data_IF_064618850622
#
_entry.id   IF_064618850622
#
_cell.length_a   1.000
_cell.length_b   1.000
_cell.length_c   1.000
_cell.angle_alpha   90.00
_cell.angle_beta   90.00
_cell.angle_gamma   90.00
#
_symmetry.space_group_name_H-M   'P 1'
#
loop_
_entity.id
_entity.type
_entity.pdbx_description
1 polymer ?
#
# COMPACT_ATOMS: atom_id res chain seq x y z
N UNK A 1 -0.21 6.37 24.01
CA UNK A 1 -1.18 7.06 23.08
C UNK A 1 -0.85 8.05 22.50
N UNK A 2 -0.23 8.96 23.29
CA UNK A 2 -0.28 10.50 22.58
C UNK A 2 1.35 10.42 21.75
N UNK A 3 2.23 9.08 22.03
CA UNK A 3 3.51 9.40 21.11
C UNK A 3 2.85 8.40 19.61
N UNK A 4 1.94 7.45 19.47
CA UNK A 4 1.72 7.11 18.23
C UNK A 4 1.09 7.95 17.23
N UNK A 5 0.91 8.66 17.74
CA UNK A 5 -0.16 10.03 17.03
C UNK A 5 0.59 10.99 16.94
N UNK A 6 1.72 11.28 17.49
CA UNK A 6 2.91 12.44 16.90
C UNK A 6 3.74 11.55 16.22
N UNK A 7 3.85 10.54 16.01
CA UNK A 7 4.60 9.50 15.04
C UNK A 7 3.98 9.63 13.95
N UNK A 8 2.50 9.44 13.61
CA UNK A 8 1.70 9.22 12.25
C UNK A 8 2.17 10.90 11.96
N UNK A 9 1.72 11.94 12.57
CA UNK A 9 1.70 13.25 11.81
C UNK A 9 3.08 13.67 11.80
N UNK A 10 4.09 12.95 12.26
CA UNK A 10 5.39 13.81 11.51
C UNK A 10 6.09 12.59 10.41
N UNK A 11 5.25 11.29 10.37
CA UNK A 11 5.80 10.56 9.36
C UNK A 11 4.92 11.08 7.80
N UNK A 12 3.36 12.10 8.09
CA UNK A 12 2.44 12.38 7.30
C UNK A 12 3.40 13.82 6.55
N UNK A 13 4.07 14.48 7.73
CA UNK A 13 4.54 15.55 7.27
C UNK A 13 5.77 15.16 6.37
N UNK A 14 6.00 14.26 6.59
CA UNK A 14 7.78 14.19 5.80
C UNK A 14 7.44 13.22 4.46
N UNK A 15 6.28 12.84 4.44
CA UNK A 15 5.97 12.17 3.39
C UNK A 15 5.02 13.28 2.02
N UNK A 16 4.42 14.53 2.81
CA UNK A 16 4.30 14.90 1.96
C UNK A 16 5.15 16.34 1.44
N UNK A 17 6.03 16.54 2.79
CA UNK A 17 7.66 17.28 2.16
C UNK A 17 8.55 16.44 0.92
N UNK A 18 8.30 15.20 0.99
CA UNK A 18 8.89 14.36 -0.10
C UNK A 18 8.49 14.31 -0.91
N UNK A 19 7.22 14.19 -1.18
CA UNK A 19 6.29 14.72 -2.88
C UNK A 19 6.80 15.85 -3.16
N UNK A 20 6.76 17.32 -1.95
CA UNK A 20 7.04 18.68 -2.54
C UNK A 20 8.53 18.54 -3.17
N UNK A 21 9.36 17.84 -2.82
CA UNK A 21 10.67 17.68 -3.43
C UNK A 21 11.05 16.59 -4.35
N UNK A 22 9.86 15.76 -4.60
CA UNK A 22 10.71 14.68 -5.60
C UNK A 22 9.55 15.15 -7.31
N UNK A 23 10.83 15.81 -8.08
CA UNK A 23 9.83 15.87 -9.61
C UNK A 23 10.17 14.54 -10.28
N UNK A 24 8.92 14.09 -11.02
CA UNK A 24 8.75 13.39 -12.05
C UNK A 24 10.25 12.36 -12.54
N UNK A 25 11.61 13.93 -12.20
CA UNK A 25 12.87 13.46 -12.78
C UNK A 25 13.57 13.14 -12.08
N UNK A 26 13.19 12.64 -10.78
CA UNK A 26 13.94 11.97 -9.66
C UNK A 26 13.57 10.45 -9.34
N UNK A 27 12.13 9.95 -9.85
CA UNK A 27 11.70 8.47 -10.10
C UNK A 27 13.04 7.66 -10.89
N UNK A 28 13.54 6.47 -9.98
CA UNK A 28 14.25 5.96 -10.40
C UNK A 28 13.87 5.11 -11.87
N UNK A 29 14.25 4.42 -12.70
CA UNK A 29 13.84 3.45 -13.96
C UNK A 29 13.85 2.24 -13.64
N UNK A 30 14.95 1.87 -13.14
CA UNK A 30 15.11 0.50 -12.59
C UNK A 30 14.66 0.44 -10.67
N UNK A 31 13.86 -0.32 -10.16
CA UNK A 31 13.72 -0.39 -8.83
C UNK A 31 14.29 -2.02 -8.32
N UNK A 32 14.70 -2.36 -7.16
CA UNK A 32 14.31 -3.40 -6.32
C UNK A 32 12.96 -3.78 -6.33
N UNK A 33 12.41 -5.15 -6.28
CA UNK A 33 10.98 -5.33 -6.11
C UNK A 33 11.48 -6.88 -4.88
N UNK A 34 10.75 -6.15 -3.77
CA UNK A 34 9.85 -7.32 -3.11
C UNK A 34 8.38 -7.91 -3.39
N UNK A 35 8.50 -9.29 -3.98
CA UNK A 35 7.81 -9.77 -4.17
C UNK A 35 6.37 -9.77 -2.32
N UNK A 36 5.33 -9.71 -2.14
CA UNK A 36 4.53 -10.31 -0.87
C UNK A 36 3.23 -10.42 -1.00
N UNK A 37 3.43 -11.53 -1.03
CA UNK A 37 2.13 -12.58 -1.81
C UNK A 37 0.70 -12.37 -0.47
N UNK A 38 1.02 -11.64 0.72
CA UNK A 38 0.37 -11.49 1.62
C UNK A 38 -0.61 -10.01 2.51
N UNK A 39 0.49 -9.01 1.85
CA UNK A 39 -0.20 -7.84 1.91
C UNK A 39 0.41 -6.70 0.63
N UNK A 40 -0.33 -5.51 0.65
CA UNK A 40 -0.40 -4.31 -0.66
C UNK A 40 -0.27 -3.48 0.28
N UNK A 41 0.76 -2.34 -0.51
CA UNK A 41 0.92 -1.35 0.16
C UNK A 41 0.24 -0.19 -0.64
N UNK A 42 0.14 0.79 -0.36
CA UNK A 42 -0.87 1.85 -0.85
C UNK A 42 -0.05 3.08 -1.09
N UNK A 43 0.25 4.14 -1.87
CA UNK A 43 0.51 5.79 -1.47
C UNK A 43 -0.16 6.49 -0.56
N UNK A 44 0.52 7.08 0.21
CA UNK A 44 0.50 7.48 1.55
C UNK A 44 0.14 6.29 2.75
N UNK A 45 0.63 5.80 2.69
CA UNK A 45 0.47 4.49 3.37
C UNK A 45 1.66 4.15 4.05
N UNK A 46 1.52 3.73 5.15
CA UNK A 46 2.77 3.52 6.25
C UNK A 46 2.72 1.80 6.78
N UNK A 47 3.79 0.48 6.49
CA UNK A 47 3.68 -0.66 6.98
C UNK A 47 4.99 -0.87 7.48
N UNK A 48 4.68 -1.81 8.76
CA UNK A 48 5.97 -2.01 9.32
C UNK A 48 6.66 -3.35 8.94
N UNK A 49 7.42 -3.89 8.05
CA UNK A 49 8.12 -4.84 7.75
C UNK A 49 9.10 -5.72 8.55
N UNK A 50 9.40 -6.44 9.01
CA UNK A 50 10.37 -7.54 9.13
C UNK A 50 11.02 -8.26 8.46
N UNK A 51 12.26 -8.09 7.79
CA UNK A 51 12.72 -8.32 7.24
C UNK A 51 13.96 -9.83 7.59
N UNK A 52 13.84 -10.69 7.41
CA UNK A 52 14.75 -11.78 7.55
C UNK A 52 15.56 -12.82 6.45
N UNK A 53 14.72 -12.85 5.47
CA UNK A 53 15.53 -13.39 4.06
C UNK A 53 16.56 -12.99 3.91
N UNK A 54 17.71 -13.85 3.55
CA UNK A 54 19.20 -13.11 3.14
C UNK A 54 18.83 -11.88 1.88
N UNK A 55 17.99 -12.88 0.66
CA UNK A 55 18.41 -11.89 -0.63
C UNK A 55 17.50 -10.52 -0.24
N UNK A 56 16.57 -10.44 0.89
CA UNK A 56 15.89 -9.38 1.02
C UNK A 56 16.69 -8.38 2.01
N UNK A 57 17.62 -8.91 3.01
CA UNK A 57 18.55 -8.18 3.96
C UNK A 57 19.80 -7.16 3.06
N UNK A 58 19.97 -8.11 2.05
CA UNK A 58 20.90 -7.41 1.15
C UNK A 58 20.30 -6.39 -0.04
N UNK A 59 18.96 -6.55 -0.13
CA UNK A 59 18.35 -5.92 -1.43
C UNK A 59 18.28 -4.43 -0.06
N UNK A 60 17.82 -4.65 1.03
CA UNK A 60 17.80 -3.42 2.15
C UNK A 60 18.93 -2.38 2.53
N UNK A 61 20.25 -3.34 2.43
CA UNK A 61 21.67 -3.08 2.77
C UNK A 61 21.70 -1.76 1.27
N UNK A 62 21.45 -2.67 0.25
CA UNK A 62 22.20 -2.08 -0.91
C UNK A 62 21.15 -0.59 -1.21
N UNK A 63 19.50 -0.92 -1.05
CA UNK A 63 18.56 0.38 -1.22
C UNK A 63 18.93 1.52 0.05
N UNK A 64 19.45 1.30 1.34
CA UNK A 64 19.76 2.27 2.14
C UNK A 64 21.13 2.87 2.07
N UNK A 65 22.05 2.54 1.07
CA UNK A 65 22.92 3.17 0.36
C UNK A 65 23.06 4.48 -0.89
N UNK A 66 21.51 4.17 -1.17
CA UNK A 66 21.43 5.02 -2.96
C UNK A 66 19.92 5.87 -1.90
N UNK A 67 18.84 5.59 -3.00
CA UNK A 67 17.76 6.58 -2.67
C UNK A 67 16.33 6.00 -1.46
N UNK A 68 17.08 4.54 -1.07
CA UNK A 68 15.82 3.96 0.25
C UNK A 68 14.97 3.74 -0.70
N UNK A 69 14.71 3.73 -1.96
CA UNK A 69 13.35 3.11 -2.39
C UNK A 69 13.71 1.68 -2.72
N UNK A 70 12.48 0.55 -2.52
CA UNK A 70 11.80 -0.52 -2.84
C UNK A 70 10.62 -0.43 -3.36
N UNK A 71 10.24 -1.35 -4.17
CA UNK A 71 8.96 -1.72 -4.90
C UNK A 71 7.90 -2.71 -4.16
N UNK A 72 7.20 -3.16 -3.30
CA UNK A 72 6.00 -3.97 -3.19
C UNK A 72 5.37 -4.32 -4.37
N UNK A 73 5.18 -5.44 -4.65
CA UNK A 73 4.18 -6.41 -5.97
C UNK A 73 4.18 -7.61 -5.55
N UNK A 74 2.07 -7.54 -5.46
CA UNK A 74 1.95 -8.94 -5.35
C UNK A 74 2.18 -9.80 -6.28
N UNK A 75 2.41 -11.07 -6.07
CA UNK A 75 2.87 -12.28 -6.66
C UNK A 75 0.99 -12.88 -7.41
N UNK A 76 0.95 -13.29 -8.79
CA UNK A 76 -0.25 -13.76 -8.92
C UNK A 76 -0.66 -15.29 -8.51
N UNK A 77 0.23 -15.94 -8.18
CA UNK A 77 0.12 -17.14 -7.52
C UNK A 77 0.78 -17.36 -6.46
N UNK A 78 0.48 -17.28 -5.25
CA UNK A 78 1.18 -17.65 -3.81
C UNK A 78 2.03 -19.08 -3.95
N UNK A 79 1.45 -20.15 -4.32
CA UNK A 79 1.57 -21.21 -4.45
C UNK A 79 2.82 -21.91 -5.30
N UNK A 80 3.27 -21.46 -5.86
CA UNK A 80 4.60 -21.77 -6.94
C UNK A 80 5.51 -21.41 -6.47
N UNK A 81 6.59 -21.86 -6.44
CA UNK A 81 8.23 -21.83 -5.65
C UNK A 81 8.93 -21.34 -7.19
N UNK A 82 8.23 -21.61 -8.52
CA UNK A 82 9.05 -21.31 -9.63
C UNK A 82 8.63 -19.85 -9.76
N UNK A 83 9.00 -19.30 -10.77
CA UNK A 83 9.10 -17.60 -10.93
C UNK A 83 7.33 -17.51 -11.42
N UNK A 84 8.02 -16.90 -9.74
CA UNK A 84 6.33 -16.29 -9.61
C UNK A 84 6.02 -15.03 -10.41
N UNK A 85 5.02 -15.22 -11.24
CA UNK A 85 4.61 -14.50 -12.20
C UNK A 85 3.68 -13.34 -11.24
N UNK A 86 3.89 -12.17 -11.28
CA UNK A 86 3.91 -11.04 -10.56
C UNK A 86 2.58 -10.17 -11.20
N UNK A 87 1.29 -9.46 -10.40
CA UNK A 87 0.97 -8.32 -10.93
C UNK A 87 1.52 -7.73 -11.84
N UNK A 88 1.40 -6.92 -12.65
CA UNK A 88 2.07 -5.51 -13.52
C UNK A 88 2.21 -4.50 -12.44
N UNK A 89 1.30 -4.31 -12.08
CA UNK A 89 1.07 -2.84 -10.82
C UNK A 89 1.54 -3.26 -9.92
N UNK A 90 3.02 -2.33 -9.01
CA UNK A 90 2.78 -2.47 -7.58
C UNK A 90 3.25 -0.85 -7.33
N UNK A 91 3.36 -0.54 -5.74
CA UNK A 91 3.73 0.65 -5.66
C UNK A 91 5.27 0.65 -4.78
N UNK A 92 5.41 1.83 -5.55
CA UNK A 92 7.08 2.05 -4.59
C UNK A 92 6.88 2.44 -3.71
N UNK A 93 7.73 2.45 -2.18
CA UNK A 93 7.96 2.86 -1.08
C UNK A 93 9.17 3.56 -0.91
N UNK A 94 9.51 4.54 0.27
CA UNK A 94 10.42 4.75 0.49
C UNK A 94 10.70 4.11 1.99
N UNK A 95 11.82 3.82 2.62
CA UNK A 95 12.18 3.61 3.73
C UNK A 95 12.39 4.53 4.69
N UNK A 96 11.42 4.56 5.51
CA UNK A 96 11.66 5.82 6.69
C UNK A 96 11.85 5.61 7.98
N UNK A 97 12.21 4.41 8.26
CA UNK A 97 12.58 3.76 9.80
C UNK A 97 13.40 2.58 9.39
N UNK A 98 14.67 2.04 9.98
CA UNK A 98 15.76 0.86 9.71
C UNK A 98 16.21 1.06 11.37
N UNK A 99 15.88 -0.75 11.95
CA UNK A 99 16.53 -0.92 13.09
C UNK A 99 17.02 -2.18 13.05
N UNK A 100 18.17 -2.33 13.22
CA UNK A 100 18.91 -3.79 13.17
C UNK A 100 18.61 -4.50 14.29
N UNK A 101 18.23 -5.64 14.29
CA UNK A 101 17.79 -6.40 15.69
C UNK A 101 19.11 -7.18 14.99
N UNK A 102 19.57 -7.26 17.09
CA UNK A 102 20.51 -8.42 17.48
C UNK A 102 20.16 -9.95 16.62
N UNK A 103 19.06 -10.28 16.54
CA UNK A 103 19.28 -11.79 15.88
C UNK A 103 19.60 -11.21 14.12
N UNK A 104 19.71 -10.37 13.68
CA UNK A 104 19.96 -10.09 12.06
C UNK A 104 18.81 -10.19 11.53
N UNK A 105 18.18 -9.92 11.95
CA UNK A 105 16.66 -9.17 11.45
C UNK A 105 16.79 -7.38 11.06
N UNK A 106 16.01 -7.45 9.52
CA UNK A 106 15.93 -5.52 9.79
C UNK A 106 14.43 -5.44 10.21
N UNK A 107 14.07 -4.71 10.77
CA UNK A 107 12.68 -3.96 11.15
C UNK A 107 12.96 -2.50 10.72
N UNK A 108 12.19 -2.24 9.45
CA UNK A 108 12.18 -1.13 8.95
C UNK A 108 10.51 -0.54 8.64
N UNK A 109 10.11 0.89 8.64
CA UNK A 109 8.97 1.31 8.38
C UNK A 109 9.22 1.19 6.53
N UNK A 110 7.93 1.01 5.90
CA UNK A 110 8.23 1.01 3.91
C UNK A 110 6.93 2.37 4.04
N UNK A 111 7.14 3.91 3.79
CA UNK A 111 6.62 4.63 3.50
C UNK A 111 5.94 4.47 1.96
N UNK A 112 4.87 3.96 0.95
CA UNK A 112 4.21 4.52 0.42
C UNK A 112 4.31 5.29 -0.56
N UNK A 113 5.00 5.77 -1.61
CA UNK A 113 4.76 6.95 -2.39
C UNK A 113 4.15 6.97 -3.71
N UNK A 114 4.37 6.08 -4.52
CA UNK A 114 4.15 6.40 -5.99
C UNK A 114 3.48 4.80 -6.53
N UNK A 115 2.60 4.46 -7.49
CA UNK A 115 2.23 3.44 -8.09
C UNK A 115 3.00 2.76 -9.54
N UNK A 116 3.63 2.19 -9.60
CA UNK A 116 4.18 1.73 -10.84
C UNK A 116 4.28 0.34 -11.74
N UNK A 117 3.80 0.43 -13.22
CA UNK A 117 3.99 -0.68 -13.77
C UNK A 117 5.21 -1.28 -14.13
N UNK A 118 5.76 -2.21 -13.85
CA UNK A 118 6.50 -3.35 -14.60
C UNK A 118 6.54 -3.02 -16.37
N UNK A 119 7.76 -3.21 -16.69
CA UNK A 119 8.03 -3.14 -18.27
C UNK A 119 8.99 -4.33 -18.63
N UNK A 120 9.91 -4.30 -17.77
CA UNK A 120 10.82 -6.07 -17.68
C UNK A 120 11.63 -6.11 -16.23
N UNK A 121 11.82 -7.93 -16.64
CA UNK A 121 12.90 -8.05 -15.43
C UNK A 121 14.39 -7.34 -15.40
N UNK A 122 15.16 -7.11 -14.88
CA UNK A 122 16.86 -6.90 -15.26
C UNK A 122 17.50 -8.10 -14.65
N UNK A 123 17.92 -8.66 -15.58
CA UNK A 123 18.90 -9.88 -15.05
C UNK A 123 19.93 -9.16 -14.94
N UNK A 124 20.66 -9.68 -13.38
CA UNK A 124 21.53 -8.82 -12.84
C UNK A 124 22.14 -10.56 -12.01
N UNK A 125 23.05 -10.06 -11.39
CA UNK A 125 23.53 -11.31 -10.08
C UNK A 125 23.64 -11.23 -8.68
N UNK A 126 22.22 -10.40 -9.00
CA UNK A 126 22.00 -9.96 -7.49
C UNK A 126 20.88 -10.93 -7.08
N UNK A 127 20.92 -11.49 -5.65
CA UNK A 127 20.05 -12.47 -4.89
C UNK A 127 18.76 -12.26 -5.11
N UNK A 128 18.39 -10.25 -5.39
CA UNK A 128 16.79 -10.56 -4.95
C UNK A 128 16.60 -9.54 -6.64
N UNK A 129 15.49 -9.64 -7.26
CA UNK A 129 15.07 -8.96 -8.73
C UNK A 129 14.61 -7.86 -8.17
N UNK A 130 15.06 -7.38 -9.80
CA UNK A 130 15.22 -5.85 -10.06
C UNK A 130 13.98 -5.66 -11.03
N UNK A 131 13.81 -4.21 -11.41
CA UNK A 131 13.03 -4.34 -12.72
C UNK A 131 13.12 -2.88 -13.13
N UNK A 132 12.64 -2.78 -14.41
CA UNK A 132 12.55 -1.69 -14.62
C UNK A 132 10.98 -1.48 -15.27
N UNK A 133 10.93 -0.03 -14.57
CA UNK A 133 9.50 0.43 -14.69
C UNK A 133 9.17 1.64 -15.20
N UNK A 134 7.58 2.25 -15.14
CA UNK A 134 6.94 2.61 -15.42
C UNK A 134 6.05 3.60 -14.36
N UNK A 135 6.16 4.82 -13.92
CA UNK A 135 5.15 5.64 -13.19
C UNK A 135 3.93 6.90 -14.08
N UNK A 136 3.76 6.48 -15.23
CA UNK A 136 3.20 7.31 -16.05
C UNK A 136 1.95 7.19 -15.85
N UNK A 137 1.18 6.41 -15.73
CA UNK A 137 0.11 6.07 -15.38
C UNK A 137 -0.49 6.38 -13.93
N UNK A 138 0.68 6.90 -12.99
CA UNK A 138 0.03 7.06 -11.90
C UNK A 138 0.86 8.81 -11.20
N UNK A 139 1.16 9.17 -12.29
CA UNK A 139 1.52 10.30 -11.45
C UNK A 139 0.64 11.29 -10.80
N UNK A 140 -0.05 11.67 -10.86
CA UNK A 140 -0.99 12.27 -9.71
C UNK A 140 -1.08 11.35 -8.27
N UNK A 141 -0.70 9.96 -8.30
CA UNK A 141 0.07 9.81 -6.79
C UNK A 141 0.83 10.77 -6.00
N UNK A 142 2.12 11.34 -7.07
CA UNK A 142 3.15 12.63 -6.02
C UNK A 142 2.36 14.12 -6.13
N UNK A 143 1.23 14.00 -6.54
CA UNK A 143 0.76 15.45 -6.87
C UNK A 143 -0.38 15.52 -5.62
N UNK A 144 -0.76 16.98 -5.26
CA UNK A 144 -1.89 16.94 -4.43
C UNK A 144 -2.54 16.69 -4.88
N UNK A 145 -3.82 16.25 -4.10
CA UNK A 145 -5.36 15.54 -4.99
C UNK A 145 -5.93 16.95 -6.03
N UNK A 146 -6.29 17.03 -6.96
CA UNK A 146 -7.02 17.98 -7.62
C UNK A 146 -7.93 18.56 -7.02
N UNK A 147 -9.17 17.65 -6.38
CA UNK A 147 -10.59 17.37 -5.83
C UNK A 147 -10.55 16.58 -4.04
N UNK A 148 -10.56 17.90 -3.61
CA UNK A 148 -11.03 17.15 -2.21
C UNK A 148 -11.86 16.66 -2.19
N UNK A 149 -11.98 15.19 -1.04
CA UNK A 149 -12.79 14.42 -1.07
C UNK A 149 -13.62 15.54 -0.08
N UNK A 150 -14.90 15.01 -0.05
CA UNK A 150 -15.82 15.56 1.76
C UNK A 150 -16.16 14.32 2.08
N UNK A 151 -16.72 15.00 4.06
CA UNK A 151 -17.18 13.76 4.47
C UNK A 151 -17.77 13.02 4.13
N UNK A 152 -19.36 13.66 3.46
CA UNK A 152 -20.41 13.58 2.65
C UNK A 152 -20.04 12.18 1.75
N UNK A 153 -18.97 12.59 1.23
CA UNK A 153 -18.57 11.33 -0.24
C UNK A 153 -18.27 10.10 0.54
N UNK A 154 -17.51 10.27 2.04
CA UNK A 154 -17.44 8.67 2.22
C UNK A 154 -18.26 8.58 3.39
N UNK A 155 -19.58 8.84 3.68
CA UNK A 155 -20.31 8.61 5.18
C UNK A 155 -20.93 7.37 4.82
N UNK A 156 -21.41 6.80 3.69
CA UNK A 156 -21.99 5.46 3.24
C UNK A 156 -20.71 4.10 3.49
N UNK A 157 -19.75 4.22 2.83
CA UNK A 157 -18.19 3.98 3.16
C UNK A 157 -17.98 3.61 4.20
N UNK A 158 -18.02 4.32 4.95
CA UNK A 158 -17.54 4.95 6.53
C UNK A 158 -18.53 3.59 7.38
N UNK A 159 -20.21 3.93 7.12
CA UNK A 159 -20.87 3.22 7.80
C UNK A 159 -20.39 1.61 7.27
N UNK A 160 -20.73 1.36 6.17
CA UNK A 160 -20.41 -0.45 5.56
C UNK A 160 -18.91 -0.75 6.36
N UNK A 161 -18.41 -0.07 6.09
CA UNK A 161 -16.77 -0.58 6.90
C UNK A 161 -16.87 -0.52 8.08
N UNK A 162 -17.56 0.09 8.81
CA UNK A 162 -17.66 -0.07 10.44
C UNK A 162 -18.70 -1.16 10.74
N UNK A 163 -19.46 -1.92 9.60
CA UNK A 163 -20.29 -2.55 10.08
C UNK A 163 -19.74 -4.01 9.65
N UNK A 164 -19.02 -4.29 8.87
CA UNK A 164 -17.69 -4.82 7.76
C UNK A 164 -16.64 -5.38 9.01
N UNK A 165 -15.75 -4.20 9.66
CA UNK A 165 -15.03 -4.51 10.90
C UNK A 165 -15.77 -5.37 11.97
N UNK A 166 -16.68 -4.28 12.36
CA UNK A 166 -17.57 -5.24 13.39
C UNK A 166 -17.78 -6.56 13.33
N UNK A 167 -17.91 -6.93 12.54
CA UNK A 167 -18.61 -8.48 11.58
C UNK A 167 -16.94 -9.18 12.04
N UNK A 168 -16.02 -9.56 11.21
CA UNK A 168 -14.74 -9.89 11.12
C UNK A 168 -14.06 -9.74 12.89
N UNK A 169 -14.61 -8.79 13.43
CA UNK A 169 -13.76 -8.90 14.88
C UNK A 169 -12.54 -7.58 15.46
N UNK A 170 -12.46 -6.91 14.19
CA UNK A 170 -11.73 -5.86 14.22
C UNK A 170 -11.99 -4.55 14.88
N UNK A 171 -11.34 -4.14 15.98
CA UNK A 171 -11.51 -2.63 16.35
C UNK A 171 -10.52 -1.82 16.12
N UNK A 172 -11.55 -0.41 15.55
CA UNK A 172 -10.41 0.70 14.78
C UNK A 172 -10.88 2.10 15.95
N UNK A 173 -10.15 2.67 15.73
CA UNK A 173 -10.68 4.24 16.29
C UNK A 173 -11.05 4.63 15.04
N UNK A 174 -12.62 4.49 14.62
CA UNK A 174 -12.92 5.84 13.52
C UNK A 174 -12.49 7.58 13.71
N UNK A 175 -12.72 7.42 15.14
CA UNK A 175 -12.84 9.32 15.55
C UNK A 175 -11.36 9.70 15.03
N UNK A 176 -10.35 8.61 14.74
CA UNK A 176 -8.69 9.15 14.43
C UNK A 176 -8.57 9.21 12.93
N UNK A 177 -9.74 8.42 12.52
CA UNK A 177 -9.58 8.21 10.56
C UNK A 177 -10.10 9.38 10.20
N UNK A 178 -11.60 9.69 10.92
CA UNK A 178 -12.58 11.42 10.39
C UNK A 178 -11.73 12.23 10.16
N UNK A 179 -10.51 12.48 11.73
CA UNK A 179 -10.07 13.78 11.95
C UNK A 179 -8.58 13.73 10.66
N UNK A 180 -8.75 12.57 9.66
CA UNK A 180 -7.20 12.77 8.90
C UNK A 180 -7.68 13.60 7.67
N UNK A 181 -6.93 13.57 6.72
CA UNK A 181 -6.80 14.02 5.41
C UNK A 181 -8.01 12.76 4.82
N UNK A 182 -9.27 13.08 4.27
CA UNK A 182 -10.37 12.17 3.73
C UNK A 182 -9.37 11.32 2.22
N UNK A 183 -8.31 11.52 1.49
CA UNK A 183 -7.47 11.44 0.22
C UNK A 183 -6.79 10.31 0.71
N UNK A 184 -6.12 10.73 2.01
CA UNK A 184 -5.19 9.61 2.19
C UNK A 184 -6.17 8.48 3.06
N UNK A 185 -6.84 8.96 3.57
CA UNK A 185 -8.04 7.94 4.73
C UNK A 185 -8.40 6.86 3.12
N UNK A 186 -8.91 7.12 1.67
CA UNK A 186 -8.88 6.51 1.17
C UNK A 186 -7.89 5.04 1.11
N UNK A 187 -6.83 5.56 0.74
CA UNK A 187 -5.98 4.77 1.06
C UNK A 187 -5.45 3.60 2.27
N UNK A 188 -5.74 4.02 2.94
CA UNK A 188 -5.71 3.55 4.20
C UNK A 188 -6.51 2.61 4.52
N UNK A 189 -8.23 2.69 4.22
CA UNK A 189 -9.21 2.09 4.22
C UNK A 189 -8.45 0.70 2.90
N UNK A 190 -8.33 1.33 1.89
CA UNK A 190 -8.30 -0.17 1.08
C UNK A 190 -7.61 -1.02 1.20
N UNK A 191 -5.88 -0.41 2.10
CA UNK A 191 -4.96 -1.09 2.72
C UNK A 191 -5.36 -1.82 4.07
N UNK A 192 -5.92 -1.24 4.55
CA UNK A 192 -6.41 -1.82 6.14
C UNK A 192 -7.84 -3.06 6.03
N UNK A 193 -9.10 -2.66 5.23
CA UNK A 193 -9.60 -3.39 4.61
C UNK A 193 -10.09 -4.82 4.92
N UNK A 194 -10.60 -5.79 4.92
CA UNK A 194 -10.58 -7.05 5.43
C UNK A 194 -11.48 -7.52 4.08
N UNK A 195 -10.77 -6.97 3.23
CA UNK A 195 -11.06 -7.32 1.72
C UNK A 195 -9.62 -8.27 1.38
N UNK A 196 -10.08 -9.21 0.21
CA UNK A 196 -9.43 -10.50 -0.12
C UNK A 196 -7.96 -9.53 -0.87
N UNK A 197 -7.35 -10.10 -1.25
CA UNK A 197 -5.50 -9.66 -1.80
C UNK A 197 -5.97 -9.40 -3.41
N UNK A 198 -6.89 -10.13 -4.28
CA UNK A 198 -7.15 -9.77 -4.95
C UNK A 198 -8.36 -8.27 -5.39
N UNK A 199 -9.33 -8.28 -4.41
CA UNK A 199 -9.93 -6.72 -4.19
C UNK A 199 -9.01 -6.05 -4.29
N UNK A 200 -8.05 -6.32 -3.07
CA UNK A 200 -7.20 -5.25 -2.73
C UNK A 200 -6.40 -4.48 -4.25
N UNK A 201 -6.07 -5.61 -4.58
CA UNK A 201 -5.57 -5.18 -6.07
C UNK A 201 -5.60 -4.75 -7.08
N UNK A 202 -7.48 -4.96 -7.72
CA UNK A 202 -7.84 -4.18 -8.24
C UNK A 202 -7.78 -2.63 -7.66
N UNK A 203 -8.14 -2.47 -6.28
CA UNK A 203 -7.96 -1.14 -5.80
C UNK A 203 -6.97 -0.51 -6.01
N UNK A 204 -5.57 -1.12 -5.97
CA UNK A 204 -4.32 -0.48 -6.55
C UNK A 204 -4.74 -0.02 -7.78
N UNK A 205 -4.91 -1.16 -8.38
CA UNK A 205 -4.96 -0.80 -10.08
C UNK A 205 -5.90 0.27 -10.92
N UNK A 206 -7.00 0.67 -9.50
CA UNK A 206 -7.90 2.20 -10.13
C UNK A 206 -6.59 3.17 -10.40
N UNK A 207 -7.50 4.13 -11.41
CA UNK A 207 -6.36 4.81 -12.19
C UNK A 207 -6.24 6.39 -11.38
N UNK A 208 -7.26 6.33 -10.81
CA UNK A 208 -7.06 7.66 -9.40
C UNK A 208 -8.38 7.48 -8.32
N UNK A 209 -8.17 8.04 -7.18
CA UNK A 209 -8.77 8.30 -6.02
C UNK A 209 -10.17 7.83 -5.64
N UNK A 210 -10.91 8.66 -7.26
CA UNK A 210 -11.70 9.08 -6.92
C UNK A 210 -13.09 7.39 -7.42
N UNK A 211 -12.23 6.60 -8.78
CA UNK A 211 -12.25 5.27 -8.92
C UNK A 211 -11.87 4.54 -8.15
N UNK A 212 -10.87 4.49 -6.86
CA UNK A 212 -10.55 3.70 -6.12
C UNK A 212 -11.56 3.70 -4.61
N UNK A 213 -12.29 5.29 -4.62
CA UNK A 213 -13.37 5.35 -3.83
C UNK A 213 -14.79 4.79 -3.89
N UNK A 214 -15.15 4.76 -5.20
CA UNK A 214 -16.29 3.91 -5.64
C UNK A 214 -16.67 2.74 -5.96
N UNK A 215 -14.85 1.95 -6.14
CA UNK A 215 -14.70 0.49 -6.02
C UNK A 215 -14.63 0.16 -5.08
N UNK A 216 -14.28 0.62 -3.68
CA UNK A 216 -14.24 0.34 -2.15
C UNK A 216 -16.01 0.02 -2.25
N UNK A 217 -16.92 1.19 -2.60
CA UNK A 217 -18.27 0.84 -2.26
C UNK A 217 -19.00 -0.05 -3.20
N UNK A 218 -18.54 -0.79 -4.25
CA UNK A 218 -18.69 -1.88 -5.23
C UNK A 218 -18.51 -2.77 -4.23
N UNK A 219 -17.24 -3.03 -3.57
CA UNK A 219 -16.77 -4.57 -3.15
C UNK A 219 -17.56 -4.33 -1.81
N UNK A 220 -17.84 -3.15 -1.02
CA UNK A 220 -18.93 -3.26 0.30
C UNK A 220 -20.00 -3.94 -0.18
N UNK A 221 -20.76 -3.59 -1.18
CA UNK A 221 -22.08 -3.91 -1.57
C UNK A 221 -22.44 -5.64 -1.55
N UNK A 222 -20.98 -6.17 -2.31
CA UNK A 222 -21.21 -7.81 -2.35
C UNK A 222 -20.96 -8.20 -0.98
N UNK A 223 -20.60 -7.44 0.09
CA UNK A 223 -20.21 -7.86 1.34
C UNK A 223 -21.78 -8.04 1.97
N UNK A 224 -22.19 -7.20 1.70
CA UNK A 224 -23.70 -6.73 2.40
C UNK A 224 -24.79 -8.01 2.20
N UNK A 225 -24.94 -8.10 0.48
CA UNK A 225 -25.35 -9.08 0.24
C UNK A 225 -25.43 -10.53 0.56
N UNK A 226 -24.10 -11.07 1.13
CA UNK A 226 -23.65 -12.24 1.05
C UNK A 226 -24.56 -12.61 2.15
N UNK A 227 -25.14 -11.67 3.22
CA UNK A 227 -26.07 -11.13 4.34
C UNK A 227 -27.50 -11.86 4.40
N UNK A 228 -27.76 -11.86 3.35
CA UNK A 228 -29.54 -12.02 2.88
C UNK A 228 -29.67 -13.52 2.34
N UNK A 229 -28.58 -13.84 1.83
CA UNK A 229 -28.86 -15.49 1.42
C UNK A 229 -28.49 -16.71 2.81
N UNK A 230 -27.66 -16.17 3.88
CA UNK A 230 -27.35 -16.90 4.94
C UNK A 230 -29.04 -16.80 6.03
N UNK A 231 -29.89 -16.08 6.13
CA UNK A 231 -30.83 -15.78 7.04
C UNK A 231 -32.34 -16.93 6.30
N UNK A 232 -32.19 -17.54 5.28
CA UNK A 232 -33.62 -17.64 4.55
C UNK A 232 -33.56 -19.18 4.41
N UNK A 233 -32.77 -20.19 5.35
CA UNK A 233 -32.81 -21.35 5.85
C UNK A 233 -32.89 -21.72 7.21
N UNK A 234 -34.06 -21.43 7.83
CA UNK A 234 -34.57 -22.39 8.88
C UNK A 234 -36.27 -22.64 8.58
#
# INVERSE_FOLDING_TARGET
MQSIIKLFIGVLIFINLLKEVMKKQDLPKIIPVFPLGNFIIFPNTTVPLNIFEPKYVEMINESMKTNKFIGLIQPKNANNNSIQDLHETGCMGKITSFKDTSDGRYLIDLSGLVRFKIIKEVLNNRPYREFEVNFEDYQDDLNLPKKELTFSDLELIFKDLKSLFKKKGYIINWKSLEKQDLNETINALAMASPFSLEEKQILLETENLEMRKNRIAEILSTYSYDNFDNTTIQ
#
